data_IF_904887421133
#
_entry.id   IF_904887421133
#
_cell.length_a   1.000
_cell.length_b   1.000
_cell.length_c   1.000
_cell.angle_alpha   90.00
_cell.angle_beta   90.00
_cell.angle_gamma   90.00
#
_symmetry.space_group_name_H-M   'P 1'
#
loop_
_entity.id
_entity.type
_entity.pdbx_description
1 polymer ?
#
# COMPACT_ATOMS: atom_id res chain seq x y z
N UNK A 1 9.90 -21.97 -0.68
CA UNK A 1 10.33 -21.05 -0.72
C UNK A 1 10.36 -20.96 -3.07
N UNK A 2 10.06 -21.78 -3.27
CA UNK A 2 9.78 -21.74 -4.94
C UNK A 2 8.53 -20.84 -5.01
N UNK A 3 6.99 -20.75 -3.92
CA UNK A 3 5.86 -20.07 -3.99
C UNK A 3 6.50 -18.32 -4.17
N UNK A 4 7.05 -18.48 -3.33
CA UNK A 4 7.58 -16.96 -2.67
C UNK A 4 8.13 -16.21 -4.30
N UNK A 5 9.17 -16.54 -5.07
CA UNK A 5 10.17 -16.34 -5.86
C UNK A 5 8.96 -16.19 -7.21
N UNK A 6 8.24 -17.42 -7.10
CA UNK A 6 6.96 -17.05 -8.68
C UNK A 6 6.30 -15.80 -8.59
N UNK A 7 5.76 -14.76 -7.08
CA UNK A 7 4.92 -14.03 -6.87
C UNK A 7 5.66 -13.19 -6.73
N UNK A 8 7.28 -12.86 -6.75
CA UNK A 8 7.97 -11.44 -6.55
C UNK A 8 7.80 -10.30 -7.75
N UNK A 9 7.44 -10.47 -8.63
CA UNK A 9 7.23 -9.92 -9.68
C UNK A 9 5.41 -8.62 -9.24
N UNK A 10 4.27 -9.69 -8.93
CA UNK A 10 3.43 -9.27 -7.90
C UNK A 10 3.57 -8.46 -6.90
N UNK A 11 4.22 -8.76 -5.93
CA UNK A 11 4.59 -8.10 -4.81
C UNK A 11 5.76 -6.87 -5.02
N UNK A 12 6.19 -6.70 -6.31
CA UNK A 12 6.77 -5.59 -6.63
C UNK A 12 6.07 -4.89 -7.66
N UNK A 13 4.80 -5.02 -8.16
CA UNK A 13 3.44 -4.58 -8.96
C UNK A 13 2.68 -3.71 -7.85
N UNK A 14 2.10 -4.41 -6.86
CA UNK A 14 1.36 -3.91 -5.92
C UNK A 14 2.36 -2.66 -5.34
N UNK A 15 3.71 -2.95 -4.67
CA UNK A 15 3.81 -1.85 -4.09
C UNK A 15 4.11 -0.90 -5.11
N UNK A 16 4.55 -0.76 -6.01
CA UNK A 16 4.82 0.66 -7.45
C UNK A 16 3.37 0.78 -7.41
N UNK A 17 2.27 -0.08 -7.92
CA UNK A 17 0.93 0.58 -8.14
C UNK A 17 0.49 1.06 -7.32
N UNK A 18 0.50 0.58 -5.77
CA UNK A 18 0.08 1.40 -4.04
C UNK A 18 0.59 2.72 -4.13
N UNK A 19 2.01 2.86 -4.71
CA UNK A 19 2.87 4.35 -4.67
C UNK A 19 2.17 5.39 -5.55
N UNK A 20 2.03 4.75 -7.03
CA UNK A 20 1.52 5.88 -8.16
C UNK A 20 0.03 5.86 -7.48
N UNK A 21 -1.05 5.20 -7.35
CA UNK A 21 -2.14 5.28 -7.33
C UNK A 21 -2.40 6.37 -6.13
N UNK A 22 -1.35 6.16 -4.64
CA UNK A 22 -1.90 7.39 -3.49
C UNK A 22 -1.25 8.43 -3.94
N UNK A 23 0.06 8.81 -4.96
CA UNK A 23 -0.01 9.96 -5.50
C UNK A 23 -0.75 10.68 -6.39
N UNK A 24 -1.19 10.19 -6.98
CA UNK A 24 -2.65 10.31 -7.92
C UNK A 24 -3.89 10.77 -7.20
N UNK A 25 -4.02 10.06 -5.98
CA UNK A 25 -5.10 10.49 -4.89
C UNK A 25 -4.88 11.61 -3.90
N UNK A 26 -3.45 12.19 -4.10
CA UNK A 26 -3.16 13.69 -3.42
C UNK A 26 -2.41 12.97 -2.45
N UNK A 27 -1.80 12.23 -2.14
CA UNK A 27 -1.16 11.80 -0.40
C UNK A 27 0.30 12.23 -1.35
N UNK A 28 1.04 12.78 -0.13
CA UNK A 28 2.37 13.42 -0.38
C UNK A 28 3.34 12.00 -0.43
N UNK A 29 4.53 12.00 -1.44
CA UNK A 29 5.25 11.10 -1.84
C UNK A 29 6.17 10.32 -0.49
N UNK A 30 6.46 11.53 0.15
CA UNK A 30 7.14 11.33 1.23
C UNK A 30 6.72 12.18 2.71
N UNK A 31 6.65 11.72 3.96
CA UNK A 31 6.24 12.73 5.32
C UNK A 31 7.33 13.57 5.37
N UNK A 32 6.38 14.64 5.70
CA UNK A 32 6.76 16.07 5.96
C UNK A 32 7.77 16.34 6.90
N UNK A 33 7.56 15.67 8.22
CA UNK A 33 8.97 15.19 9.32
C UNK A 33 8.78 14.43 9.45
N UNK A 34 9.77 13.83 10.20
CA UNK A 34 10.21 12.40 10.38
C UNK A 34 9.26 12.19 11.25
N UNK A 35 8.86 10.46 11.09
CA UNK A 35 7.76 9.86 11.19
C UNK A 35 7.51 9.61 12.29
N UNK A 36 8.56 9.88 13.71
CA UNK A 36 8.03 10.23 14.76
C UNK A 36 7.65 11.11 15.38
N UNK A 37 7.26 12.48 14.60
CA UNK A 37 6.31 13.62 14.42
C UNK A 37 5.44 14.37 13.97
N UNK A 38 5.05 13.18 12.44
CA UNK A 38 4.37 13.75 11.71
C UNK A 38 3.15 12.50 11.86
N UNK A 39 1.76 12.42 11.88
CA UNK A 39 0.75 11.84 11.32
C UNK A 39 0.55 11.78 10.19
N UNK A 40 1.15 12.26 9.25
CA UNK A 40 0.77 12.38 7.86
C UNK A 40 0.81 11.31 7.12
N UNK A 41 0.04 10.62 6.65
CA UNK A 41 0.01 9.26 5.46
C UNK A 41 1.10 9.84 4.16
N UNK A 42 1.84 9.11 3.77
CA UNK A 42 2.20 8.51 2.80
C UNK A 42 2.22 7.98 1.44
N UNK A 43 2.62 8.17 0.53
CA UNK A 43 2.40 7.00 -0.48
C UNK A 43 3.26 5.93 -0.34
N UNK A 44 4.11 6.54 -0.22
CA UNK A 44 5.67 5.01 0.54
C UNK A 44 4.96 4.37 1.32
N UNK A 45 4.13 4.86 2.15
CA UNK A 45 4.28 4.46 3.76
C UNK A 45 2.40 5.01 4.06
N UNK A 46 1.39 4.44 4.34
CA UNK A 46 1.50 2.73 4.63
C UNK A 46 1.59 1.66 3.61
N UNK A 47 0.69 2.83 2.05
CA UNK A 47 -0.29 1.50 1.08
C UNK A 47 0.63 0.50 0.58
N UNK A 48 1.84 0.52 0.74
CA UNK A 48 3.23 -0.52 0.08
C UNK A 48 3.06 -1.65 1.02
N UNK A 49 2.95 -1.63 2.06
CA UNK A 49 2.48 -2.19 3.36
C UNK A 49 1.67 -3.05 3.25
N UNK A 50 0.69 -2.39 3.40
CA UNK A 50 -1.10 -2.57 3.38
C UNK A 50 -1.18 -3.71 1.81
N UNK A 51 -0.57 -2.80 1.06
CA UNK A 51 -0.60 -3.74 -0.48
C UNK A 51 0.48 -5.72 -0.64
N UNK A 52 1.46 -5.37 0.17
CA UNK A 52 2.23 -6.51 0.55
C UNK A 52 1.46 -7.48 1.18
N UNK A 53 0.77 -7.09 2.29
CA UNK A 53 0.04 -8.09 3.14
C UNK A 53 -1.01 -8.53 2.11
N UNK A 54 -1.81 -7.76 1.91
CA UNK A 54 -3.54 -8.35 0.90
C UNK A 54 -2.85 -9.28 0.14
N UNK A 55 -1.45 -8.85 -0.54
CA UNK A 55 -1.39 -10.16 -1.21
C UNK A 55 -0.96 -10.96 -0.92
N UNK A 56 -0.32 -11.34 0.32
CA UNK A 56 0.21 -12.27 1.10
C UNK A 56 -0.97 -13.42 1.51
N UNK A 57 -1.87 -12.56 1.63
CA UNK A 57 -3.50 -13.01 2.21
C UNK A 57 -4.21 -13.49 0.94
N UNK A 58 -4.36 -13.01 -0.04
CA UNK A 58 -4.77 -13.70 -1.40
C UNK A 58 -3.89 -15.09 -2.08
N UNK A 59 -2.50 -14.66 -1.81
CA UNK A 59 -1.80 -16.27 -2.26
C UNK A 59 -1.98 -17.55 -1.49
N UNK A 60 -1.70 -17.45 0.13
CA UNK A 60 -2.22 -17.92 0.83
C UNK A 60 -3.43 -18.11 0.77
N UNK A 61 -4.82 -17.85 0.38
CA UNK A 61 -6.21 -18.58 0.19
C UNK A 61 -6.47 -19.01 -1.56
N UNK A 62 -4.86 -19.77 -2.30
CA UNK A 62 -5.31 -19.69 -3.12
C UNK A 62 -5.17 -18.71 -4.51
N UNK A 63 -5.41 -17.76 -4.39
CA UNK A 63 -5.46 -16.59 -5.11
C UNK A 63 -4.13 -15.95 -5.96
N UNK A 64 -3.80 -16.56 -7.04
CA UNK A 64 -2.79 -16.26 -7.29
C UNK A 64 -2.78 -15.48 -8.72
N UNK A 65 -3.69 -14.83 -9.48
CA UNK A 65 -3.50 -13.98 -10.45
C UNK A 65 -3.46 -14.68 -11.99
N UNK A 66 -3.26 -14.17 -12.96
CA UNK A 66 -3.42 -14.89 -14.07
C UNK A 66 -1.70 -14.61 -14.89
N UNK A 67 -1.03 -13.71 -14.28
CA UNK A 67 0.39 -13.17 -14.82
C UNK A 67 1.49 -13.12 -13.50
N UNK A 68 1.43 -14.12 -12.70
CA UNK A 68 2.42 -14.64 -12.24
C UNK A 68 2.38 -13.74 -10.75
N UNK A 69 1.15 -13.33 -10.46
CA UNK A 69 0.41 -11.84 -9.29
C UNK A 69 0.92 -10.46 -9.71
N UNK A 70 0.72 -10.53 -10.98
CA UNK A 70 0.95 -9.14 -11.16
C UNK A 70 -0.32 -8.03 -11.43
N UNK A 71 -1.00 -8.88 -11.67
CA UNK A 71 -2.49 -8.41 -11.77
C UNK A 71 -3.31 -8.64 -10.42
N UNK A 72 -3.30 -9.74 -9.85
CA UNK A 72 -3.36 -9.22 -8.67
C UNK A 72 -2.85 -8.27 -7.38
N UNK A 73 -1.51 -7.76 -7.94
CA UNK A 73 -0.85 -6.87 -7.01
C UNK A 73 -1.22 -5.98 -7.61
N UNK A 74 -1.20 -5.10 -8.74
CA UNK A 74 -2.32 -3.82 -9.12
C UNK A 74 -3.41 -3.81 -8.26
N UNK A 75 -4.38 -4.52 -8.35
CA UNK A 75 -5.35 -4.29 -7.45
C UNK A 75 -5.44 -4.52 -6.04
N UNK A 76 -4.39 -5.62 -5.60
CA UNK A 76 -3.91 -4.82 -4.18
C UNK A 76 -3.72 -3.78 -3.97
N UNK A 77 -2.69 -3.46 -4.67
CA UNK A 77 -2.43 -2.31 -4.77
C UNK A 77 -3.18 -0.83 -5.29
N UNK A 78 -4.46 -0.91 -5.95
CA UNK A 78 -5.36 0.19 -5.76
C UNK A 78 -5.98 0.61 -4.26
N UNK A 79 -6.77 -1.08 -3.92
CA UNK A 79 -7.46 -1.01 -2.81
C UNK A 79 -6.84 -0.68 -1.71
N UNK A 80 -4.99 -0.93 -1.27
CA UNK A 80 -4.57 -0.57 -0.36
C UNK A 80 -4.51 1.01 -0.82
N UNK A 81 -4.11 2.10 -1.66
CA UNK A 81 -3.99 3.22 -1.97
C UNK A 81 -5.45 3.99 -1.70
N UNK A 82 -6.17 3.50 -1.59
CA UNK A 82 -8.01 3.82 -1.18
C UNK A 82 -7.87 3.68 -0.28
N UNK A 83 -7.45 2.66 1.06
CA UNK A 83 -7.31 2.49 2.10
C UNK A 83 -6.46 3.28 2.61
N UNK A 84 -5.49 3.79 2.33
CA UNK A 84 -4.43 4.91 2.95
C UNK A 84 -5.08 6.16 2.72
N UNK A 85 -5.44 6.64 1.51
CA UNK A 85 -6.30 7.88 1.18
C UNK A 85 -7.28 7.97 2.43
N UNK A 86 -8.21 7.20 2.17
CA UNK A 86 -9.50 7.54 2.97
C UNK A 86 -9.69 6.59 4.35
N UNK A 87 -9.14 5.60 4.99
CA UNK A 87 -9.56 4.62 6.12
C UNK A 87 -8.42 5.33 7.30
N UNK A 88 -7.44 5.93 7.12
CA UNK A 88 -6.20 6.48 7.58
C UNK A 88 -6.39 8.29 8.07
N UNK A 89 -6.31 8.61 6.81
CA UNK A 89 -7.02 10.14 7.20
C UNK A 89 -8.43 10.23 7.67
N UNK A 90 -9.46 9.51 8.06
CA UNK A 90 -10.57 9.60 8.42
C UNK A 90 -10.70 8.71 9.67
N UNK A 91 -9.74 7.80 9.93
CA UNK A 91 -10.13 7.00 11.22
C UNK A 91 -9.30 7.60 12.32
N UNK A 92 -8.33 7.91 11.62
CA UNK A 92 -7.50 8.54 12.64
C UNK A 92 -7.31 10.13 12.88
N UNK A 93 -7.54 10.33 14.34
CA UNK A 93 -7.90 12.10 14.24
C UNK A 93 -6.31 12.27 14.37
N UNK A 94 -6.32 13.43 13.57
CA UNK A 94 -4.73 13.86 13.16
C UNK A 94 -4.86 14.89 14.95
N UNK A 95 -3.74 14.09 15.46
CA UNK A 95 -3.45 15.10 16.73
C UNK A 95 -3.12 16.66 16.19
N UNK A 96 -4.13 17.32 17.26
CA UNK A 96 -4.17 18.65 17.27
C UNK A 96 -2.50 18.95 17.19
N UNK A 97 -2.49 19.86 16.84
CA UNK A 97 -1.34 20.88 16.66
C UNK A 97 -1.01 21.41 18.04
N UNK A 98 -0.58 20.77 18.60
CA UNK A 98 -0.48 21.85 20.15
C UNK A 98 0.66 22.71 20.03
N UNK A 99 -0.17 24.20 20.04
CA UNK A 99 -0.15 25.37 19.89
C UNK A 99 -0.27 26.50 21.10
#
# INVERSE_FOLDING_TARGET
MIIHVTYLSGYAAGAVSSIIISVILGLPLVPERPARHSWTPSAIFPAAVIAAGLMAVCIELGVTGIYGGIDLGIIAGAISAIMTRYFLEDIFPRPEDSS
#
